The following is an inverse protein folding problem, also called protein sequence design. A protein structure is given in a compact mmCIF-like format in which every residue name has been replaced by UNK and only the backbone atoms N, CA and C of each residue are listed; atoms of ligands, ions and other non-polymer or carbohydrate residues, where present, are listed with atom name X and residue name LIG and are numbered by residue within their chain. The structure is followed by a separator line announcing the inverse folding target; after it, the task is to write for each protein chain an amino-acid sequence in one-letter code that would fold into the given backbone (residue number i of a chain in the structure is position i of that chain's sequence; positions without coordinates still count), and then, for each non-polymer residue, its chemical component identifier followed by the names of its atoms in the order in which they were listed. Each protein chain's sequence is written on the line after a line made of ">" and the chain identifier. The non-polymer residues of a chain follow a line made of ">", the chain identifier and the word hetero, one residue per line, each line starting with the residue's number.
data_IF_495701477473
#
_entry.id   IF_495701477473
#
_cell.length_a   1.000
_cell.length_b   1.000
_cell.length_c   1.000
_cell.angle_alpha   90.00
_cell.angle_beta   90.00
_cell.angle_gamma   90.00
#
_symmetry.space_group_name_H-M   'P 1'
#
loop_
_entity.id
_entity.type
_entity.pdbx_description
1 polymer ?
#
# COMPACT_ATOMS: atom_id res chain seq x y z
N UNK A 1 3.87 -22.29 -6.96
CA UNK A 1 4.34 -21.63 -5.90
C UNK A 1 4.44 -21.78 -4.56
N UNK A 2 5.45 -21.91 -3.97
CA UNK A 2 5.47 -21.72 -2.61
C UNK A 2 4.94 -20.30 -1.81
N UNK A 3 3.86 -20.24 -1.48
CA UNK A 3 3.23 -18.84 -1.04
C UNK A 3 4.44 -18.45 0.31
N UNK A 4 5.58 -18.13 -0.01
CA UNK A 4 6.70 -17.56 0.80
C UNK A 4 6.18 -16.90 2.07
N UNK A 5 6.40 -17.26 3.17
CA UNK A 5 5.56 -16.84 4.88
C UNK A 5 6.10 -15.14 4.48
N UNK A 6 4.70 -14.69 4.56
CA UNK A 6 4.62 -13.52 4.78
C UNK A 6 4.68 -12.83 6.34
N UNK A 7 5.86 -12.51 7.01
CA UNK A 7 6.10 -11.99 8.15
C UNK A 7 5.15 -10.22 8.04
N UNK A 8 4.49 -10.19 8.63
CA UNK A 8 3.93 -8.65 8.44
C UNK A 8 4.03 -8.50 9.99
N UNK A 9 5.20 -8.15 10.60
CA UNK A 9 5.17 -7.91 12.25
C UNK A 9 3.85 -6.43 12.64
N UNK A 10 4.07 -6.68 14.34
CA UNK A 10 3.37 -5.47 14.78
C UNK A 10 3.86 -3.99 14.39
N UNK A 11 5.44 -3.91 14.58
CA UNK A 11 6.12 -2.77 13.94
C UNK A 11 5.99 -2.27 12.84
N UNK A 12 6.09 -3.22 12.15
CA UNK A 12 5.97 -2.75 10.83
C UNK A 12 4.90 -2.41 10.57
N UNK A 13 3.10 -3.41 11.00
CA UNK A 13 2.32 -2.57 10.52
C UNK A 13 1.93 -1.23 11.11
N UNK A 14 2.24 -1.14 12.50
CA UNK A 14 2.35 0.50 12.83
C UNK A 14 2.98 1.46 11.66
N UNK A 15 4.15 1.16 11.14
CA UNK A 15 4.61 1.97 11.14
C UNK A 15 3.76 2.14 9.26
N UNK A 16 3.65 1.14 8.73
CA UNK A 16 2.80 1.21 7.94
C UNK A 16 1.13 1.89 7.69
N UNK A 17 0.52 1.70 9.21
CA UNK A 17 -0.42 2.51 9.64
C UNK A 17 -0.09 4.14 9.46
N UNK A 18 0.73 4.37 10.18
CA UNK A 18 1.23 5.86 9.90
C UNK A 18 1.02 6.47 9.00
N UNK A 19 1.73 6.11 7.91
CA UNK A 19 1.96 6.19 6.41
C UNK A 19 0.25 6.57 5.81
N UNK A 20 -0.01 5.28 5.92
CA UNK A 20 -1.75 5.25 5.55
C UNK A 20 -2.46 6.73 6.10
N UNK A 21 -2.53 6.46 7.37
CA UNK A 21 -3.24 7.78 7.91
C UNK A 21 -2.69 9.49 7.32
N UNK A 22 -1.66 9.13 7.08
CA UNK A 22 -0.51 10.52 6.60
C UNK A 22 -0.84 10.53 5.15
N UNK A 23 -1.08 9.72 4.39
CA UNK A 23 -1.00 9.87 2.71
C UNK A 23 -2.51 9.43 2.36
N UNK A 24 -3.33 8.63 2.73
CA UNK A 24 -4.12 8.16 2.67
C UNK A 24 -4.15 6.66 1.51
N UNK A 25 -2.54 6.13 1.49
CA UNK A 25 -2.54 5.46 0.59
C UNK A 25 -1.15 5.05 0.88
N UNK A 26 -0.52 3.39 0.60
CA UNK A 26 0.48 2.70 0.33
C UNK A 26 1.18 2.28 -0.63
N UNK A 27 2.13 2.49 -1.04
CA UNK A 27 2.80 1.62 -2.25
C UNK A 27 3.91 0.55 -1.79
N UNK A 28 4.54 0.24 -2.96
CA UNK A 28 5.59 -1.40 -2.43
C UNK A 28 6.75 -0.08 -1.43
N UNK A 29 6.91 1.30 -1.81
CA UNK A 29 8.26 2.14 -1.51
C UNK A 29 8.36 2.64 -0.39
N UNK A 30 6.79 3.39 -0.17
CA UNK A 30 6.68 4.17 1.19
C UNK A 30 6.30 3.19 2.64
N UNK A 31 5.78 1.93 1.91
CA UNK A 31 5.36 0.74 3.13
C UNK A 31 6.57 0.22 3.35
N UNK A 32 7.89 -0.18 2.26
CA UNK A 32 8.87 -1.10 2.59
C UNK A 32 7.64 -2.58 2.29
N UNK A 33 6.83 -2.86 2.09
CA UNK A 33 6.21 -3.90 1.17
C UNK A 33 6.80 -5.02 0.36
N UNK A 34 6.69 -3.96 -0.53
CA UNK A 34 7.63 -4.67 -1.61
C UNK A 34 6.23 -5.49 -2.70
N UNK A 35 6.51 -6.47 -3.41
CA UNK A 35 5.40 -7.18 -4.02
C UNK A 35 4.37 -7.43 -3.10
N UNK A 36 4.53 -7.55 -1.42
CA UNK A 36 3.01 -8.01 -0.82
C UNK A 36 1.95 -7.37 -1.04
N UNK A 37 2.02 -5.75 -1.16
CA UNK A 37 1.42 -5.09 -1.35
C UNK A 37 0.36 -5.47 -2.97
N UNK A 38 0.89 -5.86 -3.96
CA UNK A 38 -0.19 -6.74 -4.83
C UNK A 38 -0.90 -8.38 -4.29
N UNK A 39 0.11 -9.06 -3.98
CA UNK A 39 -0.20 -10.43 -3.08
C UNK A 39 -1.13 -10.59 -1.80
N UNK A 40 -0.85 -9.72 -0.67
CA UNK A 40 -0.85 -10.25 0.32
C UNK A 40 -1.47 -9.40 0.90
N UNK A 41 -2.88 -8.52 0.01
CA UNK A 41 -3.61 -6.88 0.72
C UNK A 41 -4.71 -8.00 1.56
N UNK A 42 -5.30 -9.00 1.81
CA UNK A 42 -5.89 -9.20 2.48
C UNK A 42 -5.17 -9.46 4.43
N UNK A 43 -4.38 -9.87 4.32
CA UNK A 43 -3.58 -10.49 5.02
C UNK A 43 -2.97 -8.87 5.82
N UNK A 44 -1.94 -7.82 5.06
CA UNK A 44 -1.89 -6.60 5.22
C UNK A 44 -2.94 -5.90 6.15
N UNK A 45 -4.33 -5.94 5.45
CA UNK A 45 -5.24 -5.33 5.87
C UNK A 45 -5.80 -6.06 7.36
N UNK A 46 -5.91 -7.59 7.06
CA UNK A 46 -6.12 -7.65 8.97
C UNK A 46 -5.24 -7.60 9.93
N UNK A 47 -3.69 -7.25 9.46
CA UNK A 47 -2.73 -6.80 10.65
C UNK A 47 -3.07 -5.48 10.93
N UNK A 48 -3.36 -4.54 9.69
CA UNK A 48 -3.16 -2.97 10.27
C UNK A 48 -4.63 -3.03 11.11
N UNK A 49 -5.77 -3.74 11.19
CA UNK A 49 -6.81 -3.62 11.90
C UNK A 49 -6.55 -4.31 12.93
N UNK A 50 -5.50 -5.28 13.35
CA UNK A 50 -4.82 -5.54 14.80
C UNK A 50 -4.38 -3.86 15.71
N UNK A 51 -3.72 -3.64 14.65
CA UNK A 51 -2.77 -2.29 15.36
C UNK A 51 -3.83 -1.34 14.92
N UNK A 52 -4.84 -0.97 14.91
CA UNK A 52 -5.80 0.42 14.96
C UNK A 52 -6.44 0.81 14.15
N UNK A 53 -6.37 0.60 12.95
CA UNK A 53 -6.94 0.42 11.37
C UNK A 53 -8.54 0.73 11.17
N UNK A 54 -8.91 1.25 11.38
CA UNK A 54 -10.89 1.68 11.73
C UNK A 54 -11.11 1.86 10.17
N UNK A 55 -10.69 2.44 9.24
CA UNK A 55 -11.08 2.63 7.97
C UNK A 55 -12.07 2.17 7.32
N UNK A 56 -12.74 2.05 6.24
CA UNK A 56 -13.29 1.45 5.17
C UNK A 56 -11.92 0.00 4.38
N UNK A 57 -12.48 -0.74 3.66
CA UNK A 57 -12.03 -1.78 3.28
C UNK A 57 -10.75 -1.27 2.10
N UNK A 58 -9.53 -1.82 2.55
CA UNK A 58 -8.52 -1.14 1.67
C UNK A 58 -8.63 -1.39 0.00
N UNK A 59 -8.70 -0.40 -0.88
CA UNK A 59 -8.79 -0.38 -2.09
C UNK A 59 -7.53 -0.92 -2.81
N UNK A 60 -7.14 -1.75 -3.69
CA UNK A 60 -6.12 -2.05 -4.42
C UNK A 60 -6.11 -0.73 -5.54
N UNK A 61 -5.22 -0.75 -6.02
CA UNK A 61 -4.95 0.22 -7.21
C UNK A 61 -3.29 -0.57 -7.93
N UNK A 62 -3.50 -0.06 -9.52
CA UNK A 62 -1.85 -0.73 -9.67
C UNK A 62 -2.14 0.37 -11.16
N UNK A 63 -0.44 0.45 -12.00
CA UNK A 63 -0.42 1.42 -13.28
C UNK A 63 1.13 0.67 -13.39
N UNK A 64 1.16 0.46 -14.92
CA UNK A 64 2.11 0.20 -15.16
C UNK A 64 3.21 1.45 -16.13
N UNK A 65 4.10 1.45 -15.82
CA UNK A 65 5.10 2.79 -16.05
C UNK A 65 6.09 2.63 -17.06
N UNK A 66 6.33 2.85 -18.43
CA UNK A 66 7.46 2.06 -19.33
C UNK A 66 8.56 2.30 -18.96
N UNK A 67 8.84 3.23 -17.57
CA UNK A 67 10.54 3.42 -17.14
C UNK A 67 10.40 2.73 -15.84
N UNK A 68 9.57 2.34 -15.15
CA UNK A 68 9.57 1.99 -13.92
C UNK A 68 9.23 0.81 -13.17
N UNK A 69 8.19 -0.01 -14.78
CA UNK A 69 7.46 -1.69 -14.38
C UNK A 69 5.92 -1.38 -13.79
N UNK A 70 5.32 -1.93 -13.25
CA UNK A 70 3.94 -2.26 -12.66
C UNK A 70 4.52 -1.83 -11.15
N UNK A 71 3.28 -0.14 -10.49
CA UNK A 71 3.52 -0.17 -9.56
C UNK A 71 2.18 -0.30 -8.67
N UNK A 72 2.03 -1.11 -7.86
CA UNK A 72 0.96 -1.28 -6.50
C UNK A 72 0.95 -0.30 -5.60
N UNK A 73 -0.81 -0.25 -5.38
CA UNK A 73 -0.89 0.69 -4.14
C UNK A 73 -2.08 -0.07 -3.65
N UNK A 74 -1.89 0.07 -1.89
CA UNK A 74 -3.69 -0.23 -1.52
C UNK A 74 -3.68 1.72 -0.78
N UNK A 75 -5.27 1.97 -0.61
CA UNK A 75 -5.35 3.31 -0.23
C UNK A 75 -7.08 3.33 0.60
N UNK A 76 -7.06 4.29 1.22
CA UNK A 76 -8.20 4.13 1.94
C UNK A 76 -9.58 5.23 1.12
N UNK A 77 -10.85 4.24 0.63
CA UNK A 77 -11.34 5.01 -0.12
C UNK A 77 -12.04 6.27 0.57
N UNK A 78 -12.44 6.20 1.73
CA UNK A 78 -12.44 6.99 2.90
C UNK A 78 -11.85 8.51 2.65
N UNK A 79 -10.77 8.66 2.35
CA UNK A 79 -9.77 9.28 2.36
C UNK A 79 -9.68 10.00 1.07
N UNK A 80 -8.99 9.08 -0.08
CA UNK A 80 -8.68 9.18 -1.46
C UNK A 80 -9.87 8.36 -2.23
N UNK A 81 -9.83 9.20 -3.22
CA UNK A 81 -10.63 8.71 -4.82
C UNK A 81 -9.47 7.96 -5.49
N UNK A 82 -9.77 6.84 -5.84
CA UNK A 82 -8.58 6.44 -6.88
C UNK A 82 -8.12 6.95 -7.75
N UNK A 83 -8.38 8.06 -8.00
CA UNK A 83 -7.89 8.83 -9.23
C UNK A 83 -6.56 9.52 -8.48
N UNK A 84 -7.11 9.91 -7.17
CA UNK A 84 -6.00 10.89 -6.10
C UNK A 84 -4.59 9.38 -5.69
N UNK A 85 -5.51 8.61 -5.72
CA UNK A 85 -4.54 7.68 -5.13
C UNK A 85 -3.36 7.48 -6.31
N UNK A 86 -4.07 7.32 -7.48
CA UNK A 86 -2.68 7.25 -9.13
C UNK A 86 -2.27 8.48 -8.62
N UNK A 87 -2.24 9.63 -8.87
CA UNK A 87 -1.88 10.93 -8.67
C UNK A 87 -0.58 10.81 -7.70
N UNK A 88 -1.01 10.17 -6.62
CA UNK A 88 0.37 9.84 -5.66
C UNK A 88 1.25 8.58 -6.03
N UNK A 89 0.88 7.93 -6.57
CA UNK A 89 1.50 6.88 -7.62
C UNK A 89 2.39 7.30 -8.71
N UNK A 90 1.76 8.52 -9.63
CA UNK A 90 2.62 9.25 -10.36
C UNK A 90 3.25 10.38 -9.97
N UNK A 91 3.43 10.73 -8.76
CA UNK A 91 3.98 12.02 -8.36
C UNK A 91 5.34 11.11 -7.54
N UNK A 92 5.48 9.87 -6.99
CA UNK A 92 6.21 9.04 -6.51
C UNK A 92 7.25 9.02 -7.87
N UNK A 93 6.36 8.23 -9.11
CA UNK A 93 7.34 7.69 -10.40
C UNK A 93 8.01 8.58 -10.69
N UNK A 94 7.36 9.84 -10.59
CA UNK A 94 8.35 11.34 -11.18
C UNK A 94 9.50 11.85 -10.42
N UNK A 95 9.49 11.09 -9.22
CA UNK A 95 10.19 12.09 -8.31
C UNK A 95 11.63 10.87 -7.75
N UNK A 96 11.66 9.77 -8.13
CA UNK A 96 12.23 8.61 -7.81
C UNK A 96 13.00 8.65 -9.32
N UNK A 97 14.23 8.98 -9.23
CA UNK A 97 15.31 9.06 -10.17
C UNK A 97 16.34 7.97 -9.94
#
# INVERSE_FOLDING_TARGET
>A
MERGNFDFRDDDARRVLKILEADGCINDENSQLGSAIKHFKAEIEAKLREVGYSGSKLVSGGHFYPAHGAVYWLYNPDVLSHEEARKNADRWVKNYK
#
